data_IF_890709078570
#
_entry.id   IF_890709078570
#
_cell.length_a   1.000
_cell.length_b   1.000
_cell.length_c   1.000
_cell.angle_alpha   90.00
_cell.angle_beta   90.00
_cell.angle_gamma   90.00
#
_symmetry.space_group_name_H-M   'P 1'
#
loop_
_entity.id
_entity.type
_entity.pdbx_description
1 polymer ?
#
# COMPACT_ATOMS: atom_id res chain seq x y z
N UNK A 1 6.85 15.78 3.94
CA UNK A 1 5.80 15.09 3.87
C UNK A 1 4.88 14.70 2.57
N UNK A 2 4.68 13.90 2.07
CA UNK A 2 4.29 13.42 0.87
C UNK A 2 2.15 14.10 1.28
N UNK A 3 1.70 14.69 0.54
CA UNK A 3 0.47 14.99 0.82
C UNK A 3 -0.45 14.45 0.38
N UNK A 4 -0.89 13.19 1.11
CA UNK A 4 -2.11 12.42 0.27
C UNK A 4 -3.26 12.90 -0.30
N UNK A 5 -4.11 13.23 -1.51
CA UNK A 5 -5.01 13.88 -1.93
C UNK A 5 -6.29 13.20 -1.27
N UNK A 6 -6.23 12.08 -1.34
CA UNK A 6 -7.18 11.20 -1.08
C UNK A 6 -7.46 9.91 -0.38
N UNK A 7 -8.12 9.55 0.35
CA UNK A 7 -8.45 8.24 1.43
C UNK A 7 -9.53 7.63 1.20
N UNK A 8 -10.03 6.32 2.03
CA UNK A 8 -11.53 6.12 1.66
C UNK A 8 -12.50 5.68 0.41
N UNK A 9 -13.65 5.44 0.40
CA UNK A 9 -14.53 6.04 -0.50
C UNK A 9 -13.90 6.72 -1.85
N UNK A 10 -12.91 7.77 -1.11
CA UNK A 10 -12.80 9.02 -2.43
C UNK A 10 -11.53 8.88 -3.20
N UNK A 11 -10.63 7.65 -2.67
CA UNK A 11 -9.64 7.72 -3.19
C UNK A 11 -10.02 6.27 -4.14
N UNK A 12 -11.02 5.24 -3.97
CA UNK A 12 -11.60 4.07 -5.09
C UNK A 12 -12.43 4.90 -6.31
N UNK A 13 -12.66 6.20 -5.75
CA UNK A 13 -13.66 7.08 -6.52
C UNK A 13 -12.70 7.80 -7.87
N UNK A 14 -11.37 7.87 -7.44
CA UNK A 14 -10.78 8.15 -8.06
C UNK A 14 -10.05 7.63 -8.96
N UNK A 15 -10.13 6.00 -9.08
CA UNK A 15 -9.40 5.41 -9.79
C UNK A 15 -9.79 5.40 -11.42
N UNK A 16 -9.05 4.94 -12.06
CA UNK A 16 -9.44 5.02 -13.41
C UNK A 16 -9.88 3.61 -13.97
N UNK A 17 -11.34 3.88 -14.35
CA UNK A 17 -12.14 2.64 -14.61
C UNK A 17 -12.27 2.57 -16.22
N UNK A 18 -10.98 2.82 -17.46
CA UNK A 18 -11.08 2.67 -18.64
C UNK A 18 -9.82 1.85 -18.90
N UNK A 19 -9.37 1.50 -17.78
CA UNK A 19 -7.95 0.75 -18.00
C UNK A 19 -8.26 -0.03 -16.89
N UNK A 20 -7.25 -1.13 -16.86
CA UNK A 20 -6.63 -2.05 -15.99
C UNK A 20 -5.80 -1.54 -15.04
N UNK A 21 -5.91 -1.65 -13.21
CA UNK A 21 -5.60 -0.98 -12.38
C UNK A 21 -4.51 -1.97 -12.50
N UNK A 22 -3.34 -0.82 -11.89
CA UNK A 22 -1.85 -1.81 -10.58
C UNK A 22 -2.08 -1.79 -9.81
N UNK A 23 -2.09 -2.87 -8.92
CA UNK A 23 -2.41 -2.95 -7.07
C UNK A 23 -1.46 -3.30 -6.94
N UNK A 24 0.17 -3.11 -6.36
CA UNK A 24 1.23 -3.71 -6.12
C UNK A 24 1.42 -4.60 -4.97
N UNK A 25 1.60 -5.69 -4.33
CA UNK A 25 1.23 -6.20 -2.67
C UNK A 25 3.45 -5.70 -2.39
N UNK A 26 3.26 -4.99 -1.49
CA UNK A 26 4.01 -5.10 -0.53
C UNK A 26 5.14 -5.14 0.43
N UNK A 27 4.09 -7.01 0.03
CA UNK A 27 4.98 -8.21 1.13
C UNK A 27 6.53 -8.55 0.30
N UNK A 28 6.12 -8.18 -0.76
CA UNK A 28 7.47 -8.61 -1.56
C UNK A 28 8.64 -7.66 -1.53
N UNK A 29 7.83 -6.66 -0.91
CA UNK A 29 9.17 -5.58 -0.75
C UNK A 29 10.28 -5.79 -0.15
N UNK A 30 11.60 -4.70 -0.15
CA UNK A 30 12.68 -4.87 1.26
C UNK A 30 11.84 -4.46 2.34
N UNK A 31 11.39 -5.04 3.14
CA UNK A 31 10.95 -4.56 5.05
C UNK A 31 12.31 -3.98 5.42
N UNK A 32 13.26 -3.76 4.91
CA UNK A 32 14.49 -2.98 5.47
C UNK A 32 14.31 -1.73 4.62
N UNK A 33 13.96 -1.60 3.60
CA UNK A 33 14.56 -0.39 2.92
C UNK A 33 13.15 0.11 1.84
N UNK A 34 11.47 -0.13 2.29
CA UNK A 34 10.65 0.07 1.82
C UNK A 34 10.44 1.42 1.19
N UNK A 35 11.14 2.34 1.70
CA UNK A 35 11.08 3.83 0.93
C UNK A 35 11.56 3.57 -1.09
N UNK A 36 12.89 2.71 -0.75
CA UNK A 36 13.32 2.16 -2.19
C UNK A 36 12.57 1.59 -3.36
N UNK A 37 11.93 0.65 -2.69
CA UNK A 37 10.57 -0.15 -3.29
C UNK A 37 9.53 0.70 -4.06
N UNK A 38 9.26 1.59 -2.97
CA UNK A 38 7.67 2.63 -3.38
C UNK A 38 8.30 3.44 -4.23
N UNK A 39 9.47 4.03 -4.53
CA UNK A 39 10.04 4.83 -5.37
C UNK A 39 10.09 3.96 -6.87
N UNK A 40 10.91 3.18 -6.15
CA UNK A 40 11.02 2.21 -8.04
C UNK A 40 9.91 1.97 -8.53
N UNK A 41 8.40 1.84 -7.98
CA UNK A 41 7.47 1.26 -8.71
C UNK A 41 6.46 2.67 -8.56
N UNK A 42 6.35 3.33 -8.10
CA UNK A 42 5.74 4.33 -8.37
C UNK A 42 4.70 5.02 -8.92
N UNK A 43 5.60 5.14 -10.73
CA UNK A 43 5.16 5.21 -11.75
C UNK A 43 4.44 4.46 -12.73
N UNK A 44 4.30 2.90 -11.38
CA UNK A 44 4.15 2.14 -12.47
C UNK A 44 2.33 1.13 -11.49
N UNK A 45 2.56 1.66 -10.05
CA UNK A 45 1.26 1.18 -9.05
C UNK A 45 0.29 2.11 -9.19
N UNK A 46 -0.72 1.91 -9.54
CA UNK A 46 -2.39 2.78 -8.86
C UNK A 46 -2.12 3.03 -7.41
N UNK A 47 -2.25 1.58 -6.91
CA UNK A 47 -2.29 1.37 -5.17
C UNK A 47 -1.58 0.88 -4.84
N UNK A 48 -0.89 1.02 -3.76
CA UNK A 48 -0.36 -0.37 -3.09
C UNK A 48 -1.51 -1.80 -1.77
N UNK A 49 -0.99 -2.37 -2.58
CA UNK A 49 -1.50 -3.57 -1.52
C UNK A 49 -0.76 -4.10 -0.18
N UNK A 50 -1.41 -4.07 0.79
CA UNK A 50 -0.70 -4.22 2.53
C UNK A 50 -1.68 -5.96 2.91
N UNK A 51 -1.30 -6.42 2.85
CA UNK A 51 -1.18 -7.84 3.83
C UNK A 51 -1.11 -7.43 5.46
N UNK A 52 -2.08 -7.38 5.66
CA UNK A 52 -2.27 -7.62 7.40
C UNK A 52 -2.47 -8.98 8.27
N UNK A 53 -1.29 -9.37 9.09
CA UNK A 53 -1.48 -10.80 9.56
C UNK A 53 -1.59 -10.93 11.20
N UNK A 54 -2.19 -11.45 11.95
CA UNK A 54 -2.49 -11.14 13.26
C UNK A 54 -2.18 -12.57 14.20
N UNK A 55 -1.52 -13.32 13.31
CA UNK A 55 -0.71 -15.39 13.33
C UNK A 55 -2.04 -15.76 14.21
N UNK A 56 -3.64 -15.70 14.08
CA UNK A 56 -4.44 -16.26 14.35
C UNK A 56 -4.91 -16.63 12.93
N UNK A 57 -5.75 -15.77 12.31
CA UNK A 57 -6.54 -16.11 10.95
C UNK A 57 -5.00 -17.03 9.97
N UNK A 58 -3.96 -15.59 10.53
CA UNK A 58 -3.02 -16.88 9.33
C UNK A 58 -1.65 -17.21 9.97
N UNK A 59 -0.83 -18.17 9.22
CA UNK A 59 0.49 -18.47 10.66
C UNK A 59 1.71 -17.22 9.92
N UNK A 60 1.60 -16.83 10.86
CA UNK A 60 2.68 -15.48 11.55
C UNK A 60 2.59 -14.01 11.37
N UNK A 61 2.88 -13.41 11.78
CA UNK A 61 2.82 -11.27 11.45
C UNK A 61 3.36 -11.11 10.62
N UNK A 62 2.51 -10.13 9.65
CA UNK A 62 2.64 -8.99 8.39
C UNK A 62 2.12 -8.00 8.80
N UNK A 63 2.69 -7.14 8.44
CA UNK A 63 2.47 -5.54 8.82
C UNK A 63 1.38 -5.59 9.81
N UNK A 64 1.59 -4.65 10.86
CA UNK A 64 0.93 -3.79 11.60
C UNK A 64 0.56 -2.66 11.64
N UNK A 65 -0.45 -2.23 12.24
CA UNK A 65 -1.22 -1.15 11.63
C UNK A 65 -0.07 0.23 12.32
N UNK A 66 1.06 0.28 12.78
CA UNK A 66 2.06 1.40 13.26
C UNK A 66 3.04 1.39 11.90
N UNK A 67 3.33 0.20 11.59
CA UNK A 67 4.42 0.30 10.46
C UNK A 67 3.51 0.58 8.87
N UNK A 68 2.32 -0.26 8.64
CA UNK A 68 1.39 0.47 7.73
C UNK A 68 0.96 2.14 7.46
N UNK A 69 0.93 2.94 9.02
CA UNK A 69 0.90 3.90 9.12
C UNK A 69 2.12 4.55 8.79
N UNK A 70 3.81 4.08 8.68
CA UNK A 70 4.76 4.55 8.72
C UNK A 70 4.66 4.43 6.68
N UNK A 71 4.57 3.22 6.94
CA UNK A 71 4.46 3.01 4.89
C UNK A 71 3.33 4.07 4.20
N UNK A 72 2.25 5.10 4.89
CA UNK A 72 1.06 5.78 4.07
C UNK A 72 2.29 7.05 4.60
N UNK A 73 3.41 7.65 5.31
CA UNK A 73 3.89 8.40 4.58
C UNK A 73 4.85 8.50 3.79
N UNK A 74 5.16 7.29 3.06
CA UNK A 74 6.30 7.26 2.22
C UNK A 74 6.14 7.52 0.50
N UNK A 75 4.49 7.23 0.89
CA UNK A 75 3.79 7.25 -0.57
C UNK A 75 2.43 8.16 -0.99
N UNK A 76 2.45 8.68 -2.07
CA UNK A 76 1.23 9.37 -2.71
C UNK A 76 0.07 8.42 -2.88
N UNK A 77 0.28 7.19 -3.29
CA UNK A 77 -0.51 6.19 -3.71
C UNK A 77 -1.38 5.46 -2.82
N UNK A 78 -2.77 5.43 -2.65
CA UNK A 78 -3.92 5.01 -2.45
C UNK A 78 -3.04 3.24 -1.59
N UNK A 79 -3.56 2.94 -0.32
CA UNK A 79 -3.23 1.81 0.63
C UNK A 79 -4.48 0.92 0.83
N UNK A 80 -4.71 -0.11 -0.05
CA UNK A 80 -5.49 -1.33 0.11
C UNK A 80 -4.96 -2.22 0.99
N UNK A 81 -5.75 -1.94 2.51
CA UNK A 81 -5.31 -3.12 3.60
C UNK A 81 -6.49 -4.47 3.28
N UNK A 82 -5.49 -5.66 3.17
CA UNK A 82 -6.48 -6.77 3.30
C UNK A 82 -5.72 -7.41 4.64
N UNK A 83 -6.94 -7.60 5.45
CA UNK A 83 -6.85 -7.86 7.00
C UNK A 83 -7.04 -9.18 6.91
#
# INVERSE_FOLDING_TARGET
MIAKLLSGPAAIAALPRNRLIGEFSLWSADLANMERDLKRIEAHADLHHIDVADARFTPGFLFFPDLVARIARLTAKPIHVHL
#
